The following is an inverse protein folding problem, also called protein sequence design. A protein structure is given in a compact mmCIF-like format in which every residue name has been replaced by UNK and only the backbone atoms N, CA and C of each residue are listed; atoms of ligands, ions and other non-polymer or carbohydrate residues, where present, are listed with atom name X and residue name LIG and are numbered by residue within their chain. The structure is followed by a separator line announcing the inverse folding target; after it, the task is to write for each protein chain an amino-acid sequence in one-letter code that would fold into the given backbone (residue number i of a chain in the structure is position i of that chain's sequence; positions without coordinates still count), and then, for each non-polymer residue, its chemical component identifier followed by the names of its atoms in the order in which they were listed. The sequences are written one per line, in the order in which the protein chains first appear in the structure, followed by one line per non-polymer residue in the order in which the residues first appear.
data_IF_125618544354
#
_entry.id   IF_125618544354
#
_cell.length_a   1.000
_cell.length_b   1.000
_cell.length_c   1.000
_cell.angle_alpha   90.00
_cell.angle_beta   90.00
_cell.angle_gamma   90.00
#
_symmetry.space_group_name_H-M   'P 1'
#
loop_
_entity.id
_entity.type
_entity.pdbx_description
1 polymer ?
#
# COMPACT_ATOMS: atom_id res chain seq x y z
N UNK A 1 31.82 -39.66 73.42
CA UNK A 1 32.40 -38.53 73.77
C UNK A 1 33.69 -37.94 72.49
N UNK A 2 33.48 -37.23 71.63
CA UNK A 2 34.53 -36.16 71.66
C UNK A 2 35.45 -36.60 70.92
N UNK A 3 36.29 -36.09 69.73
CA UNK A 3 35.77 -34.64 69.20
C UNK A 3 36.16 -34.88 67.29
N UNK A 4 36.02 -33.70 66.69
CA UNK A 4 36.22 -33.67 65.57
C UNK A 4 36.22 -32.20 65.37
N UNK A 5 37.51 -31.39 65.22
CA UNK A 5 37.33 -29.84 64.75
C UNK A 5 38.67 -29.36 64.43
N UNK A 6 38.60 -28.95 63.18
CA UNK A 6 39.97 -28.13 62.63
C UNK A 6 39.48 -26.53 62.39
N UNK A 7 40.75 -25.67 62.69
CA UNK A 7 40.12 -24.43 63.59
C UNK A 7 39.25 -23.67 62.24
N UNK A 8 38.73 -22.53 62.49
CA UNK A 8 38.14 -21.35 61.97
C UNK A 8 39.48 -20.28 60.87
N UNK A 9 38.73 -19.84 60.13
CA UNK A 9 38.51 -18.40 59.38
C UNK A 9 37.47 -17.94 58.60
N UNK A 10 36.49 -17.67 58.64
CA UNK A 10 36.29 -16.10 58.42
C UNK A 10 36.27 -15.51 57.08
N UNK A 11 34.93 -15.80 56.58
CA UNK A 11 34.64 -14.64 55.45
C UNK A 11 33.65 -14.46 55.77
N UNK A 12 32.78 -13.53 56.09
CA UNK A 12 31.27 -13.18 56.12
C UNK A 12 30.97 -12.33 55.06
N UNK A 13 30.45 -12.40 53.64
CA UNK A 13 29.81 -10.91 52.86
C UNK A 13 28.12 -11.44 52.99
N UNK A 14 27.30 -10.77 54.14
CA UNK A 14 25.94 -11.07 53.69
C UNK A 14 25.04 -10.63 52.80
N UNK A 15 23.79 -11.13 52.46
CA UNK A 15 22.57 -11.05 51.61
C UNK A 15 21.69 -11.82 51.35
N UNK A 16 20.25 -11.22 51.85
CA UNK A 16 19.12 -11.86 51.80
C UNK A 16 18.38 -12.01 50.63
N UNK A 17 18.81 -12.91 49.95
CA UNK A 17 17.53 -13.16 48.60
C UNK A 17 16.41 -12.56 48.90
N UNK A 18 15.95 -11.44 48.89
CA UNK A 18 14.35 -11.31 48.37
C UNK A 18 14.41 -10.62 47.21
N UNK A 19 13.03 -11.59 46.57
CA UNK A 19 12.75 -11.46 45.37
C UNK A 19 11.70 -10.22 45.75
N UNK A 20 11.65 -9.10 44.79
CA UNK A 20 10.54 -8.33 44.57
C UNK A 20 9.99 -8.68 43.07
N UNK A 21 9.07 -8.85 43.27
CA UNK A 21 8.41 -8.50 41.76
C UNK A 21 7.95 -6.73 41.47
N UNK A 22 8.61 -6.42 40.40
CA UNK A 22 8.89 -5.48 39.91
C UNK A 22 7.52 -5.03 38.99
N UNK A 23 6.26 -4.84 39.07
CA UNK A 23 5.29 -4.98 38.58
C UNK A 23 5.19 -3.47 38.00
N UNK A 24 5.69 -3.67 36.78
CA UNK A 24 6.05 -2.80 35.52
C UNK A 24 4.55 -2.04 35.49
N UNK A 25 3.82 -0.87 35.00
CA UNK A 25 2.54 -0.95 34.90
C UNK A 25 2.65 -0.80 33.20
N UNK A 26 2.79 -1.80 32.59
CA UNK A 26 2.59 -2.45 31.04
C UNK A 26 1.14 -0.67 30.82
N UNK A 27 2.20 0.07 30.60
CA UNK A 27 1.31 1.17 29.39
C UNK A 27 0.72 0.57 28.90
N UNK A 28 -0.36 -0.02 28.58
CA UNK A 28 -1.69 -0.60 27.36
C UNK A 28 -1.41 0.39 26.36
N UNK A 29 -0.86 1.09 25.87
CA UNK A 29 -0.90 2.03 24.70
C UNK A 29 -1.76 0.80 23.82
N UNK A 30 -3.24 1.27 24.01
CA UNK A 30 -3.72 0.44 23.26
C UNK A 30 -3.03 1.17 21.32
N UNK A 31 -2.72 -0.24 21.26
CA UNK A 31 -2.36 -0.18 19.78
C UNK A 31 -3.60 -0.15 18.76
N UNK A 32 -3.73 0.96 18.50
CA UNK A 32 -4.84 0.60 17.40
C UNK A 32 -4.64 0.34 16.24
N UNK A 33 -5.19 -1.19 16.55
CA UNK A 33 -4.76 -2.22 15.01
C UNK A 33 -4.71 -1.81 14.28
N UNK A 34 -4.13 -1.44 13.22
CA UNK A 34 -4.46 -0.73 11.79
C UNK A 34 -5.44 -1.91 11.13
N UNK A 35 -5.88 -2.58 10.99
CA UNK A 35 -7.04 -3.91 10.97
C UNK A 35 -7.85 -3.42 11.11
N UNK A 36 -8.32 -2.05 12.20
CA UNK A 36 -9.33 -1.53 12.79
C UNK A 36 -9.51 -0.16 11.63
N UNK A 37 -8.74 -0.05 10.90
CA UNK A 37 -8.94 1.14 10.06
C UNK A 37 -9.53 0.11 8.79
N UNK A 38 -10.96 0.15 8.53
CA UNK A 38 -11.09 -0.37 7.76
C UNK A 38 -11.15 0.59 6.56
N UNK A 39 -10.07 1.10 5.95
CA UNK A 39 -9.68 1.50 4.38
C UNK A 39 -9.72 0.92 3.43
N UNK A 40 -11.45 0.86 3.35
CA UNK A 40 -11.79 -0.18 1.84
C UNK A 40 -10.99 0.76 0.77
N UNK A 41 -10.45 -0.19 0.33
CA UNK A 41 -9.22 0.06 -0.60
C UNK A 41 -10.28 0.00 -2.20
N UNK A 42 -10.32 0.64 -3.06
CA UNK A 42 -11.11 0.76 -3.71
C UNK A 42 -10.89 -0.18 -5.13
N UNK A 43 -11.58 -0.76 -5.84
CA UNK A 43 -11.70 -0.98 -6.78
C UNK A 43 -11.77 -0.55 -7.62
N UNK A 44 -10.72 -0.94 -9.08
CA UNK A 44 -9.73 -0.77 -10.06
C UNK A 44 -10.33 -1.35 -11.38
N UNK A 45 -10.84 -0.62 -12.27
CA UNK A 45 -11.64 -1.33 -13.69
C UNK A 45 -10.53 -1.13 -14.58
N UNK A 46 -9.70 0.10 -14.83
CA UNK A 46 -8.82 0.49 -15.24
C UNK A 46 -8.98 2.00 -15.33
N UNK A 47 -10.16 2.97 -14.96
CA UNK A 47 -9.69 4.51 -14.55
C UNK A 47 -9.09 4.64 -13.66
N UNK A 48 -8.66 6.01 -13.83
CA UNK A 48 -7.58 6.67 -13.04
C UNK A 48 -6.52 6.17 -12.01
N UNK A 49 -5.72 5.48 -13.07
CA UNK A 49 -4.48 4.78 -12.37
C UNK A 49 -4.35 5.73 -11.67
N UNK A 50 -3.92 7.10 -11.70
CA UNK A 50 -2.81 7.91 -10.70
C UNK A 50 -3.76 7.59 -9.45
N UNK A 51 -4.67 8.08 -9.38
CA UNK A 51 -5.79 8.02 -7.84
C UNK A 51 -5.76 6.83 -7.28
N UNK A 52 -5.68 6.05 -8.18
CA UNK A 52 -6.18 4.21 -7.43
C UNK A 52 -4.35 3.76 -6.91
N UNK A 53 -3.00 4.05 -7.78
CA UNK A 53 -1.74 3.86 -7.27
C UNK A 53 -1.62 4.82 -6.10
N UNK A 54 -2.33 6.08 -6.13
CA UNK A 54 -1.89 6.68 -4.56
C UNK A 54 -2.77 6.46 -3.55
N UNK A 55 -3.45 5.94 -3.44
CA UNK A 55 -3.98 5.37 -2.58
C UNK A 55 -3.48 4.05 -2.15
N UNK A 56 -3.53 3.21 -3.16
CA UNK A 56 -2.79 1.50 -2.65
C UNK A 56 -1.80 1.87 -1.95
N UNK A 57 -0.66 3.11 -2.16
CA UNK A 57 0.67 3.17 -1.53
C UNK A 57 0.61 3.65 -0.41
N UNK A 58 -0.48 4.72 0.22
CA UNK A 58 -0.72 5.58 1.19
C UNK A 58 -1.21 4.10 2.04
N UNK A 59 -2.49 3.31 1.83
CA UNK A 59 -2.57 1.96 2.47
C UNK A 59 -1.93 1.21 2.57
N UNK A 60 -0.65 0.98 1.80
CA UNK A 60 0.25 -0.37 2.04
C UNK A 60 1.89 0.64 2.90
N UNK A 61 1.79 1.37 3.37
CA UNK A 61 2.80 2.30 4.06
C UNK A 61 1.94 2.39 5.53
N UNK A 62 0.73 2.47 5.67
CA UNK A 62 0.12 2.54 6.86
C UNK A 62 0.18 1.03 7.20
N UNK A 63 -0.09 0.06 6.35
CA UNK A 63 -0.32 -1.06 7.08
C UNK A 63 0.45 -2.27 6.81
N UNK A 64 1.98 -1.13 6.30
CA UNK A 64 3.30 -2.19 6.44
C UNK A 64 3.35 -3.33 5.71
N UNK A 65 2.54 -3.62 4.48
CA UNK A 65 2.83 -4.47 3.34
C UNK A 65 3.66 -4.24 3.01
N UNK A 66 4.64 -5.19 2.80
CA UNK A 66 6.07 -5.64 2.20
C UNK A 66 6.28 -5.57 0.68
N UNK A 67 7.05 -4.92 -0.33
CA UNK A 67 6.74 -4.93 -1.40
C UNK A 67 6.45 -5.88 -2.12
N UNK A 68 7.10 -7.15 -1.99
CA UNK A 68 6.97 -8.61 -2.77
C UNK A 68 5.69 -8.99 -2.45
N UNK A 69 4.83 -8.57 -1.74
CA UNK A 69 3.49 -8.96 -1.51
C UNK A 69 2.09 -7.40 -2.24
N UNK A 70 2.81 -6.31 -2.49
CA UNK A 70 2.23 -5.30 -2.69
C UNK A 70 1.12 -5.72 -4.08
N UNK A 71 2.13 -6.09 -5.40
CA UNK A 71 1.52 -6.81 -6.50
C UNK A 71 0.69 -8.07 -6.34
N UNK A 72 0.36 -8.68 -5.16
CA UNK A 72 -0.57 -9.41 -5.32
C UNK A 72 -1.90 -9.17 -4.38
N UNK A 73 -1.57 -7.80 -3.20
CA UNK A 73 -2.49 -7.03 -2.69
C UNK A 73 -3.34 -6.92 -3.90
N UNK A 74 -2.70 -5.60 -4.52
CA UNK A 74 -3.51 -4.35 -5.70
C UNK A 74 -4.37 -5.65 -6.71
N UNK A 75 -4.01 -7.01 -6.92
CA UNK A 75 -4.98 -7.82 -7.50
C UNK A 75 -5.58 -8.06 -7.20
N UNK A 76 -6.34 -8.10 -5.65
CA UNK A 76 -7.37 -8.41 -5.20
C UNK A 76 -8.74 -7.49 -5.63
N UNK A 77 -8.05 -6.11 -5.80
CA UNK A 77 -8.64 -4.98 -6.19
C UNK A 77 -8.77 -4.95 -7.29
N UNK A 78 -8.38 -5.58 -8.51
CA UNK A 78 -8.49 -5.05 -9.63
C UNK A 78 -10.04 -5.85 -10.06
N UNK A 79 -10.63 -5.84 -11.23
CA UNK A 79 -11.76 -5.98 -11.79
C UNK A 79 -11.56 -5.85 -12.92
N UNK A 80 -12.91 -6.34 -14.03
CA UNK A 80 -12.77 -6.32 -15.31
C UNK A 80 -11.77 -6.48 -15.86
N UNK A 81 -12.09 -5.13 -16.81
CA UNK A 81 -10.35 -5.18 -17.91
C UNK A 81 -8.84 -5.67 -17.41
N UNK A 82 -8.91 -4.58 -16.43
CA UNK A 82 -7.66 -4.37 -15.24
C UNK A 82 -7.68 -6.06 -14.59
N UNK A 83 -8.83 -6.48 -14.43
CA UNK A 83 -7.92 -8.43 -13.64
C UNK A 83 -7.56 -9.03 -15.20
N UNK A 84 -8.42 -8.77 -16.02
CA UNK A 84 -8.12 -9.22 -17.32
C UNK A 84 -6.16 -9.10 -17.86
N UNK A 85 -6.17 -7.75 -17.99
CA UNK A 85 -4.61 -7.18 -17.93
C UNK A 85 -3.91 -7.98 -17.13
N UNK A 86 -4.06 -8.10 -16.10
CA UNK A 86 -3.39 -8.42 -14.89
C UNK A 86 -2.91 -10.28 -15.40
N UNK A 87 -3.70 -10.69 -15.37
CA UNK A 87 -3.60 -12.28 -15.68
C UNK A 87 -2.72 -12.39 -16.41
N UNK A 88 -3.29 -11.75 -17.78
CA UNK A 88 -2.37 -11.58 -18.70
C UNK A 88 -0.76 -11.33 -18.93
N UNK A 89 -0.64 -10.35 -17.75
CA UNK A 89 1.11 -9.66 -17.53
C UNK A 89 1.96 -11.14 -16.92
N UNK A 90 1.07 -11.86 -15.59
CA UNK A 90 1.62 -12.71 -14.83
C UNK A 90 1.70 -14.27 -15.73
N UNK A 91 0.89 -14.09 -16.38
CA UNK A 91 1.15 -15.36 -17.66
C UNK A 91 2.28 -15.20 -18.41
N UNK A 92 3.11 -14.20 -18.39
CA UNK A 92 4.04 -13.99 -19.54
C UNK A 92 5.27 -13.05 -18.72
N UNK A 93 5.11 -13.55 -17.07
CA UNK A 93 6.48 -13.20 -16.55
C UNK A 93 7.03 -11.89 -16.43
N UNK A 94 6.11 -11.23 -17.00
CA UNK A 94 6.07 -9.17 -17.32
C UNK A 94 6.61 -8.65 -15.91
N UNK A 95 5.95 -8.95 -15.13
CA UNK A 95 6.33 -8.07 -13.51
C UNK A 95 6.61 -8.97 -12.45
N UNK A 96 7.75 -9.18 -12.05
CA UNK A 96 7.87 -9.30 -10.35
C UNK A 96 8.13 -8.37 -9.48
N UNK A 97 8.33 -7.50 -9.92
CA UNK A 97 8.75 -6.36 -8.51
C UNK A 97 7.63 -5.04 -8.92
N UNK A 98 7.23 -4.29 -7.43
CA UNK A 98 5.93 -3.39 -7.82
C UNK A 98 6.44 -2.32 -8.50
N UNK A 99 7.48 -1.71 -8.66
CA UNK A 99 7.89 -0.27 -9.62
C UNK A 99 7.61 -0.86 -10.81
N UNK A 100 8.14 -1.50 -11.60
CA UNK A 100 7.88 -2.43 -12.59
C UNK A 100 6.05 -2.60 -12.96
N UNK A 101 5.44 -3.17 -12.05
CA UNK A 101 3.86 -3.10 -11.99
C UNK A 101 3.29 -2.07 -12.12
N UNK A 102 3.46 -0.97 -11.29
CA UNK A 102 3.38 0.45 -11.50
C UNK A 102 3.27 1.08 -12.80
N UNK A 103 4.80 1.13 -13.20
CA UNK A 103 5.05 1.86 -14.32
C UNK A 103 4.10 0.72 -16.03
N UNK A 104 4.35 -0.45 -15.84
CA UNK A 104 3.03 -0.87 -16.83
C UNK A 104 1.89 -0.73 -16.31
N UNK A 105 1.13 -0.40 -15.14
CA UNK A 105 -0.21 0.07 -15.36
C UNK A 105 -0.20 1.41 -15.62
N UNK A 106 0.96 2.11 -15.65
CA UNK A 106 0.75 3.45 -16.45
C UNK A 106 0.27 3.65 -17.86
N UNK A 107 1.20 2.80 -18.15
CA UNK A 107 1.52 2.10 -19.78
C UNK A 107 0.31 1.88 -20.50
N UNK A 108 -0.76 1.07 -19.63
CA UNK A 108 -1.79 0.52 -20.17
C UNK A 108 -3.46 0.99 -19.65
N UNK A 109 -3.24 1.73 -18.57
CA UNK A 109 -4.16 2.20 -17.90
C UNK A 109 -4.16 3.89 -17.96
N UNK A 110 -3.10 4.41 -17.83
CA UNK A 110 -2.59 5.73 -18.03
C UNK A 110 -3.29 6.08 -18.90
N UNK A 111 -4.73 7.48 -18.61
CA UNK A 111 -5.16 8.16 -19.48
C UNK A 111 -3.51 9.20 -19.88
N UNK A 112 -3.19 8.70 -20.88
CA UNK A 112 -1.82 9.26 -21.81
C UNK A 112 -1.86 10.83 -21.30
N UNK A 113 -1.01 10.90 -20.67
CA UNK A 113 -0.90 12.26 -20.25
C UNK A 113 0.19 12.81 -21.21
N UNK A 114 0.51 11.91 -22.35
CA UNK A 114 1.07 12.32 -23.50
C UNK A 114 0.10 12.64 -24.53
N UNK A 115 -1.33 11.95 -24.58
CA UNK A 115 -2.12 12.07 -25.64
C UNK A 115 -2.58 13.20 -25.87
N UNK A 116 -1.72 14.55 -26.71
CA UNK A 116 -1.84 15.44 -26.46
C UNK A 116 -3.47 15.72 -26.60
N UNK A 117 -3.87 16.64 -25.49
CA UNK A 117 -5.52 16.88 -25.37
C UNK A 117 -5.84 17.25 -26.29
N UNK A 118 -5.31 17.72 -27.58
CA UNK A 118 -6.00 18.62 -28.71
C UNK A 118 -6.24 17.13 -29.48
N UNK A 119 -5.03 16.50 -29.58
CA UNK A 119 -5.81 15.10 -30.37
C UNK A 119 -6.83 14.36 -29.88
N UNK A 120 -6.63 14.42 -28.42
CA UNK A 120 -7.93 13.15 -27.81
C UNK A 120 -9.22 14.22 -28.40
N UNK A 121 -9.20 15.20 -28.08
CA UNK A 121 -10.11 16.22 -28.67
C UNK A 121 -10.78 16.39 -30.28
N UNK A 122 -9.68 15.67 -30.93
CA UNK A 122 -10.11 15.67 -32.63
C UNK A 122 -10.70 14.11 -32.83
N UNK A 123 -9.75 13.81 -31.76
CA UNK A 123 -10.23 12.07 -32.30
C UNK A 123 -11.74 11.65 -31.05
N UNK A 124 -12.13 12.40 -30.63
CA UNK A 124 -13.55 12.55 -29.69
C UNK A 124 -14.65 12.71 -30.52
N UNK A 125 -15.12 11.39 -30.88
CA UNK A 125 -16.24 10.43 -31.32
C UNK A 125 -17.40 10.29 -30.31
N UNK A 126 -18.82 10.91 -30.83
CA UNK A 126 -19.49 10.20 -29.46
C UNK A 126 -19.58 8.63 -29.87
N UNK A 127 -20.13 8.31 -29.15
CA UNK A 127 -20.12 6.76 -29.38
C UNK A 127 -21.09 5.86 -28.05
N UNK A 128 -21.60 6.77 -27.41
CA UNK A 128 -22.81 6.51 -26.32
C UNK A 128 -23.60 7.97 -26.43
N UNK A 129 -24.30 8.09 -24.84
CA UNK A 129 -25.00 9.41 -25.16
C UNK A 129 -24.93 10.77 -24.95
N UNK A 130 -25.30 11.77 -25.31
CA UNK A 130 -24.94 13.16 -25.74
C UNK A 130 -24.39 13.26 -23.86
N UNK A 131 -24.77 13.26 -23.26
CA UNK A 131 -24.10 13.68 -22.11
C UNK A 131 -22.90 12.79 -21.99
N UNK A 132 -22.55 11.49 -22.10
CA UNK A 132 -21.34 11.30 -21.67
C UNK A 132 -20.40 11.99 -22.80
N UNK A 133 -21.03 12.38 -24.07
CA UNK A 133 -20.18 12.74 -25.01
C UNK A 133 -19.79 14.06 -24.54
N UNK A 134 -20.38 15.03 -23.91
CA UNK A 134 -20.60 16.60 -23.39
C UNK A 134 -19.44 16.26 -21.86
N UNK A 135 -19.02 15.22 -20.98
CA UNK A 135 -18.80 14.99 -20.12
C UNK A 135 -17.15 15.32 -20.50
N UNK A 136 -16.93 13.81 -21.52
CA UNK A 136 -15.18 14.28 -22.20
C UNK A 136 -14.98 15.52 -22.48
N UNK A 137 -16.00 15.67 -23.45
CA UNK A 137 -15.54 16.98 -24.20
C UNK A 137 -14.70 18.10 -23.30
N UNK A 138 -15.87 18.18 -22.26
CA UNK A 138 -15.60 19.23 -21.43
C UNK A 138 -14.02 18.59 -20.48
N UNK A 139 -13.75 17.27 -20.18
CA UNK A 139 -13.16 17.31 -19.67
C UNK A 139 -11.22 17.65 -19.80
N UNK A 140 -11.60 16.91 -21.44
CA UNK A 140 -10.64 17.15 -22.20
C UNK A 140 -10.06 18.54 -22.83
N UNK A 141 -11.01 19.52 -22.74
CA UNK A 141 -11.29 20.61 -23.16
C UNK A 141 -10.78 21.82 -21.90
N UNK A 142 -10.77 21.49 -20.16
CA UNK A 142 -10.29 21.81 -19.53
C UNK A 142 -8.61 21.50 -19.20
N UNK A 143 -8.06 20.33 -19.67
CA UNK A 143 -6.66 19.89 -20.07
C UNK A 143 -6.34 20.81 -21.22
N UNK A 144 -6.79 21.01 -22.36
CA UNK A 144 -6.03 22.28 -23.57
C UNK A 144 -5.64 23.91 -22.83
N UNK A 145 -6.71 23.75 -22.04
CA UNK A 145 -6.36 25.60 -21.07
C UNK A 145 -5.13 25.62 -20.28
N UNK A 146 -4.73 24.56 -20.36
CA UNK A 146 -3.43 25.09 -19.29
C UNK A 146 -2.05 25.41 -19.94
N UNK A 147 -2.26 25.45 -20.73
CA UNK A 147 -0.92 25.74 -21.45
C UNK A 147 -1.08 27.35 -21.94
N UNK A 148 -0.86 28.35 -21.41
CA UNK A 148 -1.28 29.85 -21.65
C UNK A 148 0.30 30.49 -21.55
N UNK A 149 1.55 30.42 -22.28
CA UNK A 149 2.46 31.27 -22.36
C UNK A 149 3.57 30.85 -22.06
#
# INVERSE_FOLDING_TARGET
MIENNTPRKDDNEGGPHHSVPTGQPSSSTTRISYRDLKCDLPSFDGTDVDDWIFRLEEYFDITGIPLEQRIKYASFHMVGPAYAWYKWIIRNNYTQDWLVFVDALYKHFGTDLYTNPQEALKELKQQGTVADYQNQFEALSTKVTGLSD
#
